data_IF_491204473694
#
_entry.id   IF_491204473694
#
_cell.length_a   1.000
_cell.length_b   1.000
_cell.length_c   1.000
_cell.angle_alpha   90.00
_cell.angle_beta   90.00
_cell.angle_gamma   90.00
#
_symmetry.space_group_name_H-M   'P 1'
#
loop_
_entity.id
_entity.type
_entity.pdbx_description
1 polymer ?
#
# COMPACT_ATOMS: atom_id res chain seq x y z
N UNK A 1 -6.19 20.48 -3.50
CA UNK A 1 -5.76 18.87 -3.15
C UNK A 1 -6.81 18.65 -1.72
N UNK A 2 -6.45 19.59 -0.69
CA UNK A 2 -7.28 18.78 0.43
C UNK A 2 -8.85 19.00 0.28
N UNK A 3 -9.33 20.14 -0.60
CA UNK A 3 -11.06 20.33 -0.81
C UNK A 3 -11.73 19.25 -1.51
N UNK A 4 -10.83 18.58 -2.32
CA UNK A 4 -11.35 17.26 -3.24
C UNK A 4 -11.18 16.51 -2.67
N UNK A 5 -10.20 15.79 -1.81
CA UNK A 5 -10.17 14.87 -0.78
C UNK A 5 -11.28 15.15 0.33
N UNK A 6 -11.28 15.84 0.75
CA UNK A 6 -12.88 16.13 1.77
C UNK A 6 -14.48 15.89 1.05
N UNK A 7 -14.32 16.39 -0.35
CA UNK A 7 -15.29 16.13 -1.13
C UNK A 7 -15.80 15.08 -1.57
N UNK A 8 -14.71 14.41 -2.41
CA UNK A 8 -14.67 12.57 -3.15
C UNK A 8 -14.25 11.48 -2.32
N UNK A 9 -13.36 11.54 -1.11
CA UNK A 9 -12.81 10.71 -0.29
C UNK A 9 -12.04 10.06 -1.14
N UNK A 10 -11.18 10.62 -1.88
CA UNK A 10 -9.86 10.84 -2.83
C UNK A 10 -9.41 11.23 -3.71
N UNK A 11 -7.69 11.28 -4.18
CA UNK A 11 -7.28 12.43 -5.14
C UNK A 11 -5.98 11.46 -5.10
N UNK A 12 -5.83 11.56 -6.95
CA UNK A 12 -4.58 10.93 -7.60
C UNK A 12 -3.62 12.52 -7.31
N UNK A 13 -2.41 12.48 -7.30
CA UNK A 13 -1.48 12.95 -7.36
C UNK A 13 -0.17 12.35 -7.93
N UNK A 14 -0.04 13.43 -9.47
CA UNK A 14 0.80 12.84 -10.10
C UNK A 14 2.21 13.15 -9.99
N UNK A 15 3.05 12.33 -10.28
CA UNK A 15 4.84 12.46 -9.69
C UNK A 15 4.89 12.50 -8.55
N UNK A 16 3.85 12.23 -7.37
CA UNK A 16 4.75 12.15 -6.36
C UNK A 16 5.82 11.30 -5.69
N UNK A 17 6.22 10.30 -6.31
CA UNK A 17 7.40 9.67 -6.51
C UNK A 17 7.99 10.12 -7.36
N UNK A 18 9.52 10.28 -7.21
CA UNK A 18 10.23 10.06 -8.42
C UNK A 18 10.24 8.68 -9.15
N UNK A 19 10.82 8.65 -10.26
CA UNK A 19 10.75 7.28 -11.56
C UNK A 19 12.18 6.57 -10.65
N UNK A 20 13.08 7.02 -10.26
CA UNK A 20 14.46 6.20 -9.60
C UNK A 20 13.69 5.33 -8.38
N UNK A 21 13.53 5.89 -7.83
CA UNK A 21 12.30 4.93 -6.15
C UNK A 21 11.76 4.29 -6.75
N UNK A 22 10.59 4.51 -7.29
CA UNK A 22 9.17 3.76 -8.16
C UNK A 22 10.13 2.47 -8.85
N UNK A 23 11.44 2.91 -9.74
CA UNK A 23 11.96 1.79 -10.31
C UNK A 23 13.51 0.95 -9.13
N UNK A 24 13.45 1.44 -8.62
CA UNK A 24 14.24 0.67 -7.75
C UNK A 24 13.33 -0.35 -6.88
N UNK A 25 12.32 0.19 -6.20
CA UNK A 25 11.19 -0.64 -4.92
C UNK A 25 10.37 -1.53 -6.17
N UNK A 26 10.17 -1.68 -7.32
CA UNK A 26 9.55 -2.43 -8.52
C UNK A 26 10.78 -3.41 -8.40
N UNK A 27 12.05 -3.16 -8.94
CA UNK A 27 12.96 -4.12 -8.98
C UNK A 27 13.36 -5.09 -8.08
N UNK A 28 13.23 -4.55 -6.61
CA UNK A 28 13.27 -4.89 -5.46
C UNK A 28 12.09 -6.19 -5.21
N UNK A 29 10.64 -5.64 -5.43
CA UNK A 29 9.79 -6.34 -5.21
C UNK A 29 9.96 -7.72 -6.15
N UNK A 30 9.95 -7.16 -7.53
CA UNK A 30 10.21 -8.48 -8.24
C UNK A 30 11.50 -9.53 -8.24
N UNK A 31 12.47 -9.24 -7.64
CA UNK A 31 13.09 -10.45 -6.83
C UNK A 31 12.62 -11.18 -5.67
N UNK A 32 11.68 -10.62 -5.08
CA UNK A 32 11.20 -11.46 -3.84
C UNK A 32 10.04 -11.78 -3.90
N UNK A 33 8.80 -11.38 -5.32
CA UNK A 33 7.77 -12.03 -5.69
C UNK A 33 8.21 -13.41 -5.59
N UNK A 34 9.14 -14.41 -6.27
CA UNK A 34 9.27 -15.91 -6.48
C UNK A 34 9.29 -16.56 -5.60
N UNK A 35 9.05 -16.05 -4.02
CA UNK A 35 9.58 -16.80 -3.12
C UNK A 35 8.63 -16.88 -1.87
N UNK A 36 6.99 -16.35 -2.40
CA UNK A 36 5.42 -16.00 -2.11
C UNK A 36 4.59 -16.73 -3.13
N UNK A 37 3.94 -17.92 -2.82
CA UNK A 37 3.12 -18.46 -3.00
C UNK A 37 1.90 -17.14 -3.39
N UNK A 38 1.30 -17.49 -4.53
CA UNK A 38 -0.23 -16.62 -4.80
C UNK A 38 -1.07 -17.35 -4.12
N UNK A 39 -1.70 -17.04 -3.19
CA UNK A 39 -3.31 -16.62 -2.20
C UNK A 39 -2.82 -16.91 -0.76
N UNK A 40 -1.75 -17.35 -0.59
CA UNK A 40 -1.32 -17.55 1.04
C UNK A 40 -1.68 -16.48 2.03
N UNK A 41 -2.01 -15.07 1.77
CA UNK A 41 -2.12 -13.91 2.76
C UNK A 41 -3.61 -14.47 2.83
N UNK A 42 -3.83 -14.32 4.55
CA UNK A 42 -5.34 -14.47 4.99
C UNK A 42 -5.51 -13.34 5.62
N UNK A 43 -4.99 -12.53 5.79
CA UNK A 43 -4.45 -11.32 6.79
C UNK A 43 -5.38 -11.27 7.78
N UNK A 44 -5.25 -12.81 8.54
CA UNK A 44 -5.30 -12.81 9.78
C UNK A 44 -7.29 -13.46 9.89
N UNK A 45 -7.66 -13.15 9.05
CA UNK A 45 -8.95 -13.73 8.76
C UNK A 45 -9.57 -15.07 8.45
N UNK A 46 -8.42 -15.86 8.16
CA UNK A 46 -8.63 -17.32 7.46
C UNK A 46 -8.93 -17.46 6.69
N UNK A 47 -9.98 -18.24 6.06
CA UNK A 47 -10.97 -18.35 4.59
C UNK A 47 -11.18 -17.18 4.02
N UNK A 48 -11.75 -16.38 4.94
CA UNK A 48 -12.88 -15.06 4.50
C UNK A 48 -11.72 -14.27 4.00
N UNK A 49 -10.72 -13.95 4.56
CA UNK A 49 -9.55 -13.11 4.09
C UNK A 49 -8.59 -13.49 3.01
N UNK A 50 -8.85 -14.64 2.92
CA UNK A 50 -7.56 -15.13 1.66
C UNK A 50 -8.92 -15.37 0.72
N UNK A 51 -10.47 -15.00 0.63
CA UNK A 51 -11.49 -14.98 -0.15
C UNK A 51 -11.26 -13.64 -0.58
N UNK A 52 -10.97 -12.71 0.05
CA UNK A 52 -10.64 -11.28 -0.26
C UNK A 52 -9.40 -10.44 -0.82
N UNK A 53 -8.12 -11.23 -0.09
CA UNK A 53 -6.90 -11.13 -1.09
C UNK A 53 -7.40 -11.61 -2.39
N UNK A 54 -7.74 -12.68 -3.01
CA UNK A 54 -7.60 -13.40 -4.19
C UNK A 54 -6.17 -14.43 -3.84
N UNK A 55 -7.14 -15.46 -4.87
CA UNK A 55 -6.00 -17.16 -5.13
C UNK A 55 -4.86 -16.89 -5.99
N UNK A 56 -4.72 -16.18 -6.61
CA UNK A 56 -3.90 -15.38 -7.92
C UNK A 56 -2.64 -14.11 -7.33
N UNK A 57 -3.22 -13.44 -6.04
CA UNK A 57 -2.41 -12.23 -5.83
C UNK A 57 -1.49 -12.95 -4.85
N UNK A 58 -0.32 -12.32 -5.30
CA UNK A 58 0.60 -12.09 -4.19
C UNK A 58 1.24 -11.52 -3.53
N UNK A 59 0.84 -11.12 -1.98
CA UNK A 59 1.09 -9.63 -1.49
C UNK A 59 2.05 -10.32 0.15
N UNK A 60 2.73 -9.03 0.48
CA UNK A 60 3.74 -9.21 1.45
C UNK A 60 4.15 -7.93 2.16
N UNK A 61 5.09 -8.01 3.17
CA UNK A 61 4.87 -6.39 3.89
C UNK A 61 6.58 -6.69 3.39
N UNK A 62 6.76 -5.83 4.64
CA UNK A 62 8.52 -5.34 5.05
C UNK A 62 9.32 -4.53 4.25
N UNK A 63 8.32 -3.64 3.90
CA UNK A 63 9.40 -2.81 2.65
C UNK A 63 10.69 -2.23 3.01
N UNK A 64 10.95 -1.78 4.28
CA UNK A 64 12.17 -0.99 4.39
C UNK A 64 13.40 -2.52 4.03
N UNK A 65 13.49 -3.70 3.96
CA UNK A 65 13.86 -5.01 4.22
C UNK A 65 14.09 -5.09 3.07
N UNK A 66 13.27 -4.63 1.64
CA UNK A 66 13.73 -4.75 -0.09
C UNK A 66 14.79 -3.77 -0.43
N UNK A 67 14.64 -2.62 -0.20
CA UNK A 67 15.33 -1.28 -0.48
C UNK A 67 15.41 -0.24 0.05
N UNK A 68 16.48 1.06 0.31
CA UNK A 68 16.52 1.63 0.63
C UNK A 68 15.32 3.21 0.23
N UNK A 69 15.21 3.24 -0.94
CA UNK A 69 13.98 4.10 -1.40
C UNK A 69 12.57 3.67 -1.12
N UNK A 70 12.43 2.88 0.09
CA UNK A 70 11.53 3.09 0.54
C UNK A 70 11.11 4.30 1.14
N UNK A 71 12.69 4.39 1.82
CA UNK A 71 12.48 5.07 3.05
C UNK A 71 12.33 6.59 2.24
N UNK A 72 13.18 6.76 1.21
CA UNK A 72 12.40 8.10 0.54
C UNK A 72 11.24 8.14 0.09
N UNK A 73 10.84 7.38 -0.16
CA UNK A 73 8.89 7.51 -0.42
C UNK A 73 8.44 7.93 1.21
N UNK A 74 8.75 7.51 1.55
CA UNK A 74 8.08 7.71 3.47
C UNK A 74 8.76 8.98 4.06
N UNK A 75 9.37 9.19 3.41
CA UNK A 75 9.93 11.12 3.74
C UNK A 75 9.59 11.89 2.98
N UNK A 76 8.56 11.77 1.86
CA UNK A 76 8.10 12.57 0.92
C UNK A 76 7.29 13.87 1.71
N UNK A 77 7.32 14.76 1.29
CA UNK A 77 6.71 15.71 2.19
C UNK A 77 5.28 16.36 1.27
N UNK A 78 4.88 15.92 0.39
CA UNK A 78 3.78 15.44 -0.22
C UNK A 78 2.84 14.73 0.60
N UNK A 79 3.30 13.44 0.66
CA UNK A 79 2.68 12.18 1.71
C UNK A 79 2.44 12.70 2.78
N UNK A 80 3.26 13.72 3.79
CA UNK A 80 3.50 14.04 5.22
C UNK A 80 2.67 14.71 5.76
N UNK A 81 1.93 16.25 3.61
CA UNK A 81 1.57 17.42 3.91
C UNK A 81 0.56 17.03 4.22
N UNK A 82 0.13 15.94 3.34
CA UNK A 82 -1.29 15.39 3.39
C UNK A 82 -2.00 14.69 4.98
N UNK A 83 -1.17 13.64 5.34
CA UNK A 83 -1.26 12.71 6.20
C UNK A 83 -1.26 13.63 7.66
N UNK A 84 -0.56 15.06 7.59
CA UNK A 84 -1.08 15.91 8.66
C UNK A 84 -2.08 16.76 9.00
N UNK A 85 -2.46 17.17 7.75
CA UNK A 85 -3.81 17.76 7.82
C UNK A 85 -4.94 17.02 7.78
N UNK A 86 -4.84 15.76 7.38
CA UNK A 86 -6.00 14.77 7.81
C UNK A 86 -6.09 14.24 8.94
N UNK A 87 -4.66 13.85 9.65
CA UNK A 87 -4.94 13.29 10.61
C UNK A 87 -4.90 13.62 12.14
N UNK A 88 -3.55 14.41 11.96
CA UNK A 88 -3.82 15.20 13.46
C UNK A 88 -4.25 16.43 14.13
N UNK A 89 -5.31 16.70 13.27
CA UNK A 89 -6.36 17.46 14.22
C UNK A 89 -7.45 16.28 14.95
N UNK A 90 -6.80 14.98 14.51
CA UNK A 90 -7.97 14.27 15.66
C UNK A 90 -7.14 13.37 16.30
N UNK A 91 -5.61 13.20 16.34
CA UNK A 91 -4.54 12.24 16.92
C UNK A 91 -3.83 13.83 17.76
N UNK A 92 -2.68 13.03 18.28
CA UNK A 92 -1.57 13.35 18.64
C UNK A 92 -0.66 13.65 17.56
N UNK A 93 -0.20 12.37 17.12
CA UNK A 93 0.50 11.65 16.08
C UNK A 93 -0.14 10.65 15.24
N UNK A 94 0.98 10.56 14.26
CA UNK A 94 0.42 9.40 13.09
C UNK A 94 1.84 8.46 13.13
N UNK A 95 1.81 7.15 11.98
CA UNK A 95 2.68 7.01 11.72
C UNK A 95 1.97 5.57 10.25
N UNK A 96 2.43 5.04 9.95
CA UNK A 96 2.63 4.29 8.95
C UNK A 96 2.17 2.93 9.59
N UNK A 97 0.85 2.38 9.25
CA UNK A 97 0.36 1.30 9.35
C UNK A 97 0.65 0.06 8.91
N UNK A 98 1.08 -0.36 7.81
CA UNK A 98 1.74 -1.43 6.74
C UNK A 98 2.22 -0.46 5.63
N UNK A 99 3.45 -0.67 5.23
CA UNK A 99 3.86 -0.59 3.33
C UNK A 99 3.52 -2.62 2.86
N UNK A 100 2.90 -2.49 1.74
CA UNK A 100 2.78 -3.46 1.29
C UNK A 100 2.90 -4.11 -0.25
N UNK A 101 3.54 -4.79 -0.70
CA UNK A 101 3.46 -5.08 -2.16
C UNK A 101 2.61 -5.99 -2.71
N UNK A 102 1.19 -5.76 -3.72
CA UNK A 102 0.22 -6.67 -4.44
C UNK A 102 0.49 -6.69 -5.44
N UNK A 103 1.15 -8.04 -6.01
CA UNK A 103 1.14 -8.36 -7.29
C UNK A 103 -0.13 -9.26 -7.71
N UNK A 104 -1.10 -8.83 -8.29
CA UNK A 104 -2.46 -9.19 -9.28
C UNK A 104 -2.29 -10.34 -10.23
N UNK A 105 -2.61 -12.04 -9.93
CA UNK A 105 -2.22 -12.25 -11.36
C UNK A 105 -3.33 -12.95 -12.18
N UNK A 106 -2.69 -12.94 -13.10
CA UNK A 106 -3.55 -13.05 -14.22
C UNK A 106 -5.19 -14.13 -14.21
N UNK A 107 -6.25 -13.59 -14.23
CA UNK A 107 -7.16 -14.23 -14.29
C UNK A 107 -7.90 -13.50 -12.71
N UNK A 108 -7.35 -12.91 -11.83
CA UNK A 108 -7.69 -12.43 -10.49
C UNK A 108 -8.92 -12.23 -10.42
N UNK A 109 -9.97 -11.59 -9.92
CA UNK A 109 -11.38 -11.54 -9.37
C UNK A 109 -11.15 -10.11 -8.24
N UNK A 110 -12.45 -9.32 -9.01
CA UNK A 110 -12.26 -8.13 -8.61
C UNK A 110 -12.39 -8.12 -7.14
N UNK A 111 -11.62 -7.49 -5.96
CA UNK A 111 -12.22 -7.53 -4.71
C UNK A 111 -13.88 -6.75 -4.76
N UNK A 112 -14.39 -7.37 -3.56
CA UNK A 112 -15.53 -7.15 -2.88
C UNK A 112 -15.37 -5.16 -3.04
N UNK A 113 -16.49 -4.41 -3.11
CA UNK A 113 -16.40 -3.20 -2.15
C UNK A 113 -16.33 -2.84 -1.00
N UNK A 114 -15.43 -2.30 -0.34
CA UNK A 114 -14.91 -2.55 1.44
C UNK A 114 -14.72 -1.36 1.50
N UNK A 115 -14.11 -0.92 3.35
CA UNK A 115 -13.65 0.62 3.19
C UNK A 115 -12.22 -0.34 4.06
N UNK A 116 -11.22 0.32 4.03
CA UNK A 116 -9.81 0.02 4.47
C UNK A 116 -10.13 0.56 6.35
N UNK A 117 -10.54 0.26 7.05
CA UNK A 117 -11.14 0.79 8.23
C UNK A 117 -11.11 -0.40 9.22
N UNK A 118 -10.92 -0.35 10.48
CA UNK A 118 -10.85 -1.24 11.25
C UNK A 118 -9.63 -2.48 11.56
N UNK A 119 -8.36 -1.98 11.52
CA UNK A 119 -7.27 -2.69 11.69
C UNK A 119 -7.16 -2.56 13.61
#
# INVERSE_FOLDING_TARGET
MLEAFRRDGGLIVEGMFDRAAIDAMTAAADRRVPEFSPGSATQGMGAAGAAFVGANTVRFSSLPLLDDAYFDMLDDEVYAAIADAVLLPHCGSDWVNTGQIMYIGPGETAQVLHRDADN
#
